data_IF_296946754310
#
_entry.id   IF_296946754310
#
_cell.length_a   1.000
_cell.length_b   1.000
_cell.length_c   1.000
_cell.angle_alpha   90.00
_cell.angle_beta   90.00
_cell.angle_gamma   90.00
#
_symmetry.space_group_name_H-M   'P 1'
#
loop_
_entity.id
_entity.type
_entity.pdbx_description
1 polymer ?
#
# COMPACT_ATOMS: atom_id res chain seq x y z
N UNK A 1 0.99 12.86 -2.75
CA UNK A 1 1.87 11.91 -3.08
C UNK A 1 3.46 12.09 -3.03
N UNK A 2 3.99 11.35 -1.99
CA UNK A 2 5.24 10.82 -1.77
C UNK A 2 5.97 10.68 -3.15
N UNK A 3 7.32 11.72 -3.62
CA UNK A 3 8.23 10.94 -4.57
C UNK A 3 8.56 9.65 -4.14
N UNK A 4 7.95 8.63 -5.28
CA UNK A 4 8.68 7.06 -5.34
C UNK A 4 10.30 7.46 -5.56
N UNK A 5 10.66 7.15 -4.12
CA UNK A 5 12.55 6.69 -4.15
C UNK A 5 12.73 5.72 -4.98
N UNK A 6 13.54 5.68 -6.13
CA UNK A 6 14.08 4.89 -7.18
C UNK A 6 15.58 5.09 -6.60
N UNK A 7 15.47 3.42 -6.74
CA UNK A 7 16.82 2.70 -6.40
C UNK A 7 18.20 3.49 -7.49
N UNK A 8 19.29 3.75 -6.74
CA UNK A 8 20.67 4.45 -6.91
C UNK A 8 20.32 5.86 -7.28
N UNK A 9 18.99 6.86 -6.97
CA UNK A 9 19.23 8.26 -6.59
C UNK A 9 19.56 8.51 -5.77
N UNK A 10 20.57 9.93 -5.14
CA UNK A 10 20.74 10.81 -4.02
C UNK A 10 19.90 11.36 -3.73
N UNK A 11 18.99 11.45 -2.76
CA UNK A 11 17.99 12.26 -1.85
C UNK A 11 18.45 13.26 -0.69
N UNK A 12 17.91 14.38 -1.16
CA UNK A 12 18.30 15.08 0.03
C UNK A 12 17.53 14.64 1.45
N UNK A 13 18.16 15.32 2.67
CA UNK A 13 17.41 15.10 4.00
C UNK A 13 15.66 15.09 4.16
N UNK A 14 14.98 16.30 3.19
CA UNK A 14 14.41 16.55 3.57
C UNK A 14 13.23 15.59 2.54
N UNK A 15 13.50 15.53 1.48
CA UNK A 15 13.01 14.32 1.01
C UNK A 15 12.63 12.59 1.31
N UNK A 16 13.81 12.42 2.11
CA UNK A 16 13.80 11.59 2.62
C UNK A 16 12.31 11.33 3.91
N UNK A 17 13.03 12.53 5.29
CA UNK A 17 11.86 12.95 5.93
C UNK A 17 10.50 13.23 5.41
N UNK A 18 9.95 13.56 4.57
CA UNK A 18 8.67 13.68 3.78
C UNK A 18 8.69 12.11 3.13
N UNK A 19 9.13 11.30 2.74
CA UNK A 19 8.65 9.73 2.69
C UNK A 19 8.45 9.31 4.26
N UNK A 20 9.37 9.34 5.20
CA UNK A 20 8.94 8.58 6.08
C UNK A 20 7.95 8.86 7.08
N UNK A 21 7.22 10.44 7.24
CA UNK A 21 6.22 11.15 7.83
C UNK A 21 5.11 10.52 7.11
N UNK A 22 5.11 9.83 5.41
CA UNK A 22 3.88 9.85 5.36
C UNK A 22 3.80 8.10 4.93
N UNK A 23 5.07 7.63 5.33
CA UNK A 23 4.98 6.18 5.57
C UNK A 23 4.36 5.92 6.96
N UNK A 24 5.34 6.51 8.08
CA UNK A 24 4.58 6.55 9.64
C UNK A 24 2.94 6.81 9.32
N UNK A 25 2.08 7.57 9.12
CA UNK A 25 0.77 8.26 8.97
C UNK A 25 0.23 6.74 7.95
N UNK A 26 0.71 6.52 7.37
CA UNK A 26 0.42 5.12 6.24
C UNK A 26 0.12 4.09 7.38
N UNK A 27 1.52 3.80 8.16
CA UNK A 27 1.43 2.90 9.00
C UNK A 27 0.32 2.57 10.36
N UNK A 28 0.33 4.18 10.62
CA UNK A 28 -1.09 4.25 11.85
C UNK A 28 -2.39 3.82 11.33
N UNK A 29 -2.60 4.46 10.02
CA UNK A 29 -4.01 3.60 9.51
C UNK A 29 -3.93 2.77 9.18
N UNK A 30 -2.90 1.87 8.64
CA UNK A 30 -3.26 0.50 8.63
C UNK A 30 -3.09 -0.39 10.14
N UNK A 31 -2.63 -0.13 10.73
CA UNK A 31 -2.67 -0.84 12.49
C UNK A 31 -4.36 -0.24 13.31
N UNK A 32 -4.56 0.92 12.55
CA UNK A 32 -5.98 0.88 12.91
C UNK A 32 -7.08 0.29 12.24
N UNK A 33 -6.81 0.30 11.15
CA UNK A 33 -8.11 -0.69 10.31
C UNK A 33 -7.24 -1.96 10.81
N UNK A 34 -6.51 -2.50 10.64
CA UNK A 34 -6.30 -3.97 11.26
C UNK A 34 -7.28 -4.36 12.43
N UNK A 35 -6.91 -3.57 13.48
CA UNK A 35 -7.75 -3.59 14.93
C UNK A 35 -9.04 -3.57 15.47
N UNK A 36 -9.47 -2.95 13.98
CA UNK A 36 -11.24 -2.87 13.63
C UNK A 36 -11.55 -4.23 13.23
N UNK A 37 -10.78 -4.57 11.72
CA UNK A 37 -10.99 -5.77 11.04
C UNK A 37 -11.05 -7.01 12.24
N UNK A 38 -9.72 -6.94 12.79
CA UNK A 38 -10.09 -8.11 13.82
C UNK A 38 -10.86 -8.34 15.02
N UNK A 39 -11.40 -7.06 15.63
CA UNK A 39 -12.30 -6.70 16.18
C UNK A 39 -13.54 -7.44 15.92
N UNK A 40 -13.60 -7.29 14.80
CA UNK A 40 -15.25 -7.68 14.03
C UNK A 40 -15.08 -9.23 13.58
N UNK A 41 -13.83 -9.77 13.64
CA UNK A 41 -13.73 -11.26 13.27
C UNK A 41 -13.54 -12.08 14.10
N UNK A 42 -13.20 -11.80 15.50
CA UNK A 42 -13.11 -12.41 16.73
C UNK A 42 -14.51 -12.75 16.65
N UNK A 43 -13.98 -14.12 17.48
CA UNK A 43 -15.31 -15.08 17.88
C UNK A 43 -16.13 -15.43 16.98
N UNK A 44 -16.43 -15.22 15.51
CA UNK A 44 -17.15 -15.94 14.62
C UNK A 44 -16.21 -16.92 14.38
N UNK A 45 -18.31 -18.44 13.85
CA UNK A 45 -17.57 -19.78 13.94
C UNK A 45 -16.62 -19.66 12.18
N UNK A 46 -16.35 -18.98 11.47
CA UNK A 46 -15.83 -18.88 10.09
C UNK A 46 -14.69 -17.69 10.59
N UNK A 47 -14.14 -16.85 11.41
CA UNK A 47 -13.42 -16.56 11.43
C UNK A 47 -11.81 -16.67 10.57
N UNK A 48 -11.28 -18.12 10.42
CA UNK A 48 -10.13 -17.96 9.65
C UNK A 48 -10.71 -17.58 8.28
N UNK A 49 -11.71 -18.26 7.85
CA UNK A 49 -11.88 -18.39 6.09
C UNK A 49 -11.97 -17.23 5.96
N UNK A 50 -12.72 -15.79 6.83
CA UNK A 50 -12.78 -14.85 6.82
C UNK A 50 -11.36 -13.91 6.76
N UNK A 51 -10.22 -14.30 7.26
CA UNK A 51 -9.01 -13.83 7.37
C UNK A 51 -8.29 -14.38 5.71
N UNK A 52 -8.61 -15.49 5.71
CA UNK A 52 -7.86 -15.71 4.39
C UNK A 52 -8.33 -15.45 2.95
N UNK A 53 -9.84 -15.28 3.08
CA UNK A 53 -10.37 -14.32 1.92
C UNK A 53 -10.15 -12.72 1.74
N UNK A 54 -10.22 -12.24 3.36
CA UNK A 54 -9.43 -10.98 3.51
C UNK A 54 -7.59 -10.75 2.94
N UNK A 55 -6.85 -11.75 2.90
CA UNK A 55 -5.50 -11.77 2.15
C UNK A 55 -5.36 -12.22 1.32
N UNK A 56 -6.67 -12.74 0.58
CA UNK A 56 -6.51 -12.98 -0.68
C UNK A 56 -6.27 -12.18 -1.76
N UNK A 57 -7.94 -11.50 -1.30
CA UNK A 57 -8.54 -9.84 -1.94
C UNK A 57 -7.28 -8.87 -1.51
N UNK A 58 -6.57 -9.29 -0.63
CA UNK A 58 -5.34 -8.23 -0.94
C UNK A 58 -4.51 -8.43 -1.43
N UNK A 59 -3.80 -9.63 -1.64
CA UNK A 59 -3.09 -10.12 -2.77
C UNK A 59 -3.29 -9.77 -4.18
N UNK A 60 -4.73 -9.79 -4.39
CA UNK A 60 -4.86 -9.64 -5.82
C UNK A 60 -4.94 -8.23 -5.93
N UNK A 61 -5.57 -7.39 -4.78
CA UNK A 61 -5.16 -5.92 -5.32
C UNK A 61 -3.74 -5.66 -5.55
N UNK A 62 -2.69 -5.70 -4.36
CA UNK A 62 -1.55 -6.03 -4.40
C UNK A 62 -0.94 -6.38 -6.34
N UNK A 63 -1.25 -7.20 -6.45
CA UNK A 63 -0.58 -7.41 -7.84
C UNK A 63 -1.42 -6.96 -9.07
N UNK A 64 -2.73 -6.13 -8.72
CA UNK A 64 -3.44 -5.47 -9.92
C UNK A 64 -2.12 -3.81 -9.78
N UNK A 65 -2.67 -3.32 -8.86
CA UNK A 65 -1.73 -2.11 -8.69
C UNK A 65 0.23 -2.23 -9.28
N UNK A 66 0.19 -3.47 -8.84
CA UNK A 66 1.87 -3.35 -9.30
C UNK A 66 2.04 -3.37 -10.89
N UNK A 67 0.87 -3.88 -11.42
CA UNK A 67 0.56 -4.17 -12.83
C UNK A 67 0.34 -3.19 -13.51
N UNK A 68 -0.49 -2.01 -12.96
CA UNK A 68 -0.67 -0.71 -13.26
C UNK A 68 0.78 0.28 -13.15
N UNK A 69 1.33 -0.01 -12.18
CA UNK A 69 2.57 0.95 -11.99
C UNK A 69 3.32 0.35 -13.30
N UNK A 70 3.84 -0.76 -13.97
CA UNK A 70 4.25 -1.00 -14.74
C UNK A 70 4.12 -0.85 -16.60
N UNK A 71 2.55 -0.73 -16.55
CA UNK A 71 2.03 0.12 -17.41
C UNK A 71 3.15 1.62 -17.89
N UNK A 72 3.45 2.00 -18.61
CA UNK A 72 4.48 3.09 -18.97
C UNK A 72 3.03 4.63 -19.30
N UNK A 73 2.65 5.14 -18.78
CA UNK A 73 1.58 6.21 -19.64
C UNK A 73 2.39 6.56 -21.07
N UNK A 74 1.56 6.73 -21.57
CA UNK A 74 1.76 7.02 -23.06
C UNK A 74 2.03 8.46 -23.50
N UNK A 75 3.63 8.31 -23.52
CA UNK A 75 3.81 9.65 -24.04
C UNK A 75 3.48 10.16 -24.93
N UNK A 76 2.43 11.06 -24.33
CA UNK A 76 2.30 12.13 -25.82
C UNK A 76 3.47 12.80 -26.25
N UNK A 77 3.94 12.63 -27.65
CA UNK A 77 4.21 13.19 -28.24
C UNK A 77 4.01 14.43 -28.85
N UNK A 78 4.59 15.48 -28.34
CA UNK A 78 4.03 16.86 -29.14
C UNK A 78 4.76 17.13 -29.76
N UNK A 79 3.79 16.78 -31.32
CA UNK A 79 3.92 17.10 -32.74
C UNK A 79 4.37 19.06 -32.87
#
# INVERSE_FOLDING_TARGET
MAKVLKEGTSYNQRDVIDVLVEFSGFKDRVEKKFKEVARELEGKPNEHDLWVNIYLISCDYADDQFTKRKSPEPIQKIS
#
